data_IF_509137710907
#
_entry.id   IF_509137710907
#
_cell.length_a   1.000
_cell.length_b   1.000
_cell.length_c   1.000
_cell.angle_alpha   90.00
_cell.angle_beta   90.00
_cell.angle_gamma   90.00
#
_symmetry.space_group_name_H-M   'P 1'
#
loop_
_entity.id
_entity.type
_entity.pdbx_description
1 polymer ?
#
# COMPACT_ATOMS: atom_id res chain seq x y z
N UNK A 1 4.91 22.13 7.91
CA UNK A 1 6.07 21.40 6.58
C UNK A 1 6.56 20.37 7.17
N UNK A 2 6.28 19.28 6.60
CA UNK A 2 6.54 17.81 7.17
C UNK A 2 7.42 17.20 6.22
N UNK A 3 8.20 16.29 7.30
CA UNK A 3 9.42 15.99 6.87
C UNK A 3 9.39 14.80 6.05
N UNK A 4 8.19 13.93 6.51
CA UNK A 4 7.67 12.56 5.44
C UNK A 4 7.71 13.32 3.69
N UNK A 5 7.69 13.87 3.27
CA UNK A 5 7.34 13.72 1.85
C UNK A 5 9.03 14.55 0.93
N UNK A 6 9.95 14.46 1.79
CA UNK A 6 11.57 15.09 1.22
C UNK A 6 12.33 13.51 1.13
N UNK A 7 11.64 12.68 1.47
CA UNK A 7 12.38 11.08 2.06
C UNK A 7 12.23 10.57 0.53
N UNK A 8 11.19 10.47 0.10
CA UNK A 8 10.91 9.68 -1.33
C UNK A 8 11.63 10.22 -2.76
N UNK A 9 12.05 11.30 -2.36
CA UNK A 9 12.36 11.82 -4.03
C UNK A 9 13.46 11.69 -4.80
N UNK A 10 14.76 10.95 -3.69
CA UNK A 10 15.91 10.32 -3.91
C UNK A 10 15.94 8.93 -3.79
N UNK A 11 16.89 8.12 -4.91
CA UNK A 11 16.65 6.75 -4.50
C UNK A 11 17.85 6.22 -3.11
N UNK A 12 17.15 5.95 -2.34
CA UNK A 12 17.33 5.40 -0.96
C UNK A 12 17.83 3.96 -1.28
N UNK A 13 18.89 3.24 -1.10
CA UNK A 13 19.33 2.36 -1.62
C UNK A 13 18.18 0.97 -1.47
N UNK A 14 17.44 1.65 -0.51
CA UNK A 14 16.20 0.08 -0.60
C UNK A 14 14.61 0.59 -1.19
N UNK A 15 14.84 2.15 -2.15
CA UNK A 15 13.48 2.15 -2.51
C UNK A 15 13.50 2.86 -3.98
N UNK A 16 12.91 2.02 -5.16
CA UNK A 16 13.14 2.53 -6.41
C UNK A 16 11.29 2.74 -6.99
N UNK A 17 11.19 3.79 -7.27
CA UNK A 17 10.11 4.73 -7.40
C UNK A 17 9.49 4.55 -8.70
N UNK A 18 8.66 4.61 -9.07
CA UNK A 18 8.41 4.79 -10.63
C UNK A 18 7.96 5.93 -10.59
N UNK A 19 7.52 6.50 -11.57
CA UNK A 19 7.28 8.00 -12.18
C UNK A 19 5.78 8.06 -11.47
N UNK A 20 5.44 9.11 -10.93
CA UNK A 20 4.37 9.94 -10.65
C UNK A 20 3.20 9.33 -11.34
N UNK A 21 2.04 9.79 -10.43
CA UNK A 21 0.53 9.48 -10.83
C UNK A 21 0.09 10.64 -11.94
N UNK A 22 -0.23 10.65 -12.85
CA UNK A 22 -0.90 11.27 -13.80
C UNK A 22 -2.76 11.87 -13.00
N UNK A 23 -2.96 12.72 -12.94
CA UNK A 23 -4.67 13.39 -12.77
C UNK A 23 -5.34 13.11 -12.45
N UNK A 24 -5.83 11.96 -14.06
CA UNK A 24 -6.81 10.78 -14.33
C UNK A 24 -6.75 9.78 -14.01
N UNK A 25 -5.01 8.98 -13.38
CA UNK A 25 -5.08 8.20 -12.72
C UNK A 25 -5.71 8.21 -11.15
N UNK A 26 -5.24 9.20 -10.27
CA UNK A 26 -5.66 9.70 -9.45
C UNK A 26 -7.36 9.79 -9.31
N UNK A 27 -7.54 10.41 -10.15
CA UNK A 27 -9.24 11.21 -10.45
C UNK A 27 -10.06 9.46 -10.59
N UNK A 28 -9.51 8.50 -11.49
CA UNK A 28 -9.88 7.21 -11.57
C UNK A 28 -10.11 6.10 -10.17
N UNK A 29 -8.99 6.35 -9.75
CA UNK A 29 -9.01 5.68 -8.17
C UNK A 29 -10.02 6.25 -7.63
N UNK A 30 -10.15 7.40 -7.29
CA UNK A 30 -10.81 7.89 -6.29
C UNK A 30 -12.36 7.93 -6.50
N UNK A 31 -12.48 7.94 -7.74
CA UNK A 31 -14.27 7.60 -8.14
C UNK A 31 -14.39 6.20 -7.73
N UNK A 32 -13.52 5.42 -7.19
CA UNK A 32 -14.14 4.50 -7.01
C UNK A 32 -13.99 4.10 -5.46
N UNK A 33 -12.55 4.68 -5.32
CA UNK A 33 -12.34 4.97 -3.63
C UNK A 33 -12.57 6.13 -2.79
N UNK A 34 -13.48 6.78 -3.19
CA UNK A 34 -13.06 7.91 -2.31
C UNK A 34 -13.29 8.77 -1.12
N UNK A 35 -12.77 7.16 -0.70
CA UNK A 35 -12.59 7.41 1.16
C UNK A 35 -10.97 6.81 1.43
N UNK A 36 -10.34 6.78 0.51
CA UNK A 36 -8.66 6.61 0.86
C UNK A 36 -8.26 7.29 1.56
N UNK A 37 -6.98 6.81 2.38
CA UNK A 37 -6.06 7.76 2.63
C UNK A 37 -5.42 9.36 1.96
N UNK A 38 -5.20 9.99 2.50
CA UNK A 38 -4.76 11.43 1.95
C UNK A 38 -3.28 11.02 1.67
N UNK A 39 -2.89 10.46 2.76
CA UNK A 39 -1.25 10.27 2.61
C UNK A 39 -0.67 8.92 1.72
N UNK A 40 -1.79 8.04 0.99
CA UNK A 40 -1.60 7.43 0.32
C UNK A 40 -1.83 8.10 -1.24
N UNK A 41 -3.07 8.72 -1.22
CA UNK A 41 -3.09 9.67 -2.57
C UNK A 41 -1.85 10.61 -2.77
N UNK A 42 -1.43 10.93 -2.03
CA UNK A 42 0.17 11.97 -1.97
C UNK A 42 1.18 10.77 -2.60
N UNK A 43 1.44 9.37 -1.75
CA UNK A 43 2.47 8.52 -2.56
C UNK A 43 2.09 8.61 -3.22
N UNK A 44 1.00 7.94 -4.41
CA UNK A 44 0.85 7.45 -5.75
C UNK A 44 0.88 9.07 -6.19
N UNK A 45 1.28 10.05 -6.17
CA UNK A 45 1.50 11.64 -6.90
C UNK A 45 3.40 11.50 -6.36
N UNK A 46 3.79 10.63 -5.56
CA UNK A 46 5.74 10.67 -5.81
C UNK A 46 5.73 9.61 -7.22
N UNK A 47 5.35 8.48 -6.77
CA UNK A 47 5.47 7.50 -6.85
C UNK A 47 4.65 6.34 -7.37
N UNK A 48 4.11 5.98 -8.52
CA UNK A 48 2.38 5.02 -9.00
C UNK A 48 3.17 4.09 -8.91
N UNK A 49 2.99 3.26 -7.66
CA UNK A 49 4.25 1.88 -8.32
C UNK A 49 5.48 2.25 -7.36
N UNK A 50 5.97 0.96 -7.69
CA UNK A 50 7.32 1.15 -6.91
C UNK A 50 7.86 -0.41 -5.91
N UNK A 51 8.92 -0.19 -5.81
CA UNK A 51 9.26 -1.49 -5.17
C UNK A 51 10.78 -1.67 -4.30
N UNK A 52 10.86 -1.93 -2.56
CA UNK A 52 11.76 -1.47 -2.49
C UNK A 52 11.39 -2.78 -0.70
N UNK A 53 12.74 -2.23 -0.12
CA UNK A 53 12.60 -2.75 1.38
C UNK A 53 11.33 -2.59 2.06
N UNK A 54 10.92 -3.19 3.26
CA UNK A 54 9.58 -2.69 4.43
C UNK A 54 10.44 -2.63 6.05
N UNK A 55 10.56 -1.72 6.48
CA UNK A 55 10.52 -2.39 7.98
C UNK A 55 9.40 -2.92 8.92
N UNK A 56 8.73 -3.67 8.15
CA UNK A 56 7.63 -4.12 8.47
C UNK A 56 7.56 -5.48 8.20
N UNK A 57 6.56 -6.57 8.23
CA UNK A 57 6.42 -7.48 7.75
C UNK A 57 5.48 -6.71 6.79
N UNK A 58 5.95 -7.89 5.06
CA UNK A 58 6.52 -9.08 5.11
C UNK A 58 8.09 -8.82 4.71
N UNK A 59 8.54 -7.66 4.81
CA UNK A 59 9.84 -6.84 4.95
C UNK A 59 10.13 -6.37 3.08
N UNK A 60 9.07 -6.55 2.20
CA UNK A 60 9.41 -5.97 1.04
C UNK A 60 7.68 -6.10 0.66
N UNK A 61 8.11 -4.75 -0.76
CA UNK A 61 6.96 -3.66 -0.63
C UNK A 61 6.83 -3.82 -2.29
N UNK A 62 6.27 -3.99 -2.88
CA UNK A 62 5.81 -3.62 -4.45
C UNK A 62 4.02 -3.27 -4.44
N UNK A 63 4.40 -1.71 -4.09
CA UNK A 63 3.33 -0.85 -4.75
C UNK A 63 2.33 -1.16 -5.91
N UNK A 64 1.41 -1.19 -6.23
CA UNK A 64 0.98 -0.96 -7.25
C UNK A 64 0.57 -0.04 -7.86
N UNK A 65 0.87 0.30 -8.78
CA UNK A 65 0.00 1.62 -9.50
C UNK A 65 -1.55 1.83 -9.55
N UNK A 66 -1.76 3.03 -9.54
CA UNK A 66 -3.31 3.92 -9.29
C UNK A 66 -4.06 2.74 -10.44
N UNK A 67 -3.75 2.88 -11.10
CA UNK A 67 -4.79 2.42 -12.56
C UNK A 67 -4.71 0.29 -11.81
N UNK A 68 -3.37 -0.17 -11.65
CA UNK A 68 -4.13 -1.42 -11.60
C UNK A 68 -4.90 -1.75 -10.05
N UNK A 69 -4.80 -0.48 -8.71
CA UNK A 69 -5.90 -0.73 -7.85
C UNK A 69 -6.67 -0.50 -8.10
N UNK A 70 -6.94 0.32 -9.10
CA UNK A 70 -8.70 0.28 -9.47
C UNK A 70 -9.29 -0.67 -10.62
N UNK A 71 -8.27 -1.41 -11.69
CA UNK A 71 -9.07 -2.37 -12.08
C UNK A 71 -8.84 -3.64 -11.61
N UNK A 72 -8.29 -3.73 -10.12
CA UNK A 72 -8.20 -5.32 -8.99
C UNK A 72 -10.02 -4.56 -8.90
N UNK A 73 -10.41 -3.74 -8.61
CA UNK A 73 -11.89 -3.25 -7.96
C UNK A 73 -13.07 -3.99 -8.75
N UNK A 74 -12.80 -3.79 -9.92
CA UNK A 74 -13.70 -4.41 -10.84
C UNK A 74 -13.59 -6.08 -11.31
N UNK A 75 -12.55 -6.84 -11.17
CA UNK A 75 -12.12 -8.21 -11.43
C UNK A 75 -12.89 -8.98 -10.63
N UNK A 76 -13.34 -10.14 -10.69
CA UNK A 76 -14.16 -11.00 -10.30
C UNK A 76 -13.53 -11.33 -8.82
N UNK A 77 -12.52 -11.40 -8.77
CA UNK A 77 -11.29 -12.02 -7.19
C UNK A 77 -11.30 -11.00 -6.09
N UNK A 78 -12.43 -9.66 -6.83
CA UNK A 78 -12.48 -8.69 -5.50
C UNK A 78 -13.83 -9.10 -4.69
N UNK A 79 -14.69 -9.76 -4.69
CA UNK A 79 -16.28 -10.35 -4.40
C UNK A 79 -15.45 -11.64 -3.54
N UNK A 80 -14.25 -12.49 -3.54
CA UNK A 80 -13.84 -13.32 -2.23
C UNK A 80 -13.00 -12.42 -1.41
N UNK A 81 -12.71 -10.91 -1.54
CA UNK A 81 -12.46 -10.80 -0.39
C UNK A 81 -12.48 -8.86 -0.16
N UNK A 82 -14.18 -9.41 0.49
CA UNK A 82 -15.26 -7.46 0.62
C UNK A 82 -14.62 -7.20 1.85
N UNK A 83 -14.27 -6.11 1.93
CA UNK A 83 -14.35 -4.68 3.02
C UNK A 83 -12.57 -4.81 2.72
N UNK A 84 -11.32 -5.44 2.14
CA UNK A 84 -10.34 -4.82 1.52
C UNK A 84 -9.78 -4.45 0.04
N UNK A 85 -9.08 -3.50 0.89
CA UNK A 85 -8.87 -2.58 -1.07
C UNK A 85 -6.82 -2.99 -0.89
N UNK A 86 -6.48 -3.51 -1.98
CA UNK A 86 -5.54 -4.55 -2.56
C UNK A 86 -5.00 -2.86 -3.11
N UNK A 87 -3.57 -2.58 -2.40
CA UNK A 87 -2.89 -1.69 -3.27
C UNK A 87 -1.15 -2.31 -3.26
N UNK A 88 -0.57 -3.13 -2.47
CA UNK A 88 0.47 -3.60 -2.96
C UNK A 88 0.87 -5.27 -2.50
N UNK A 89 1.88 -5.66 -3.06
CA UNK A 89 2.66 -7.17 -2.59
C UNK A 89 3.66 -7.38 -1.99
N UNK A 90 3.99 -8.45 -1.31
CA UNK A 90 5.52 -8.38 -1.49
C UNK A 90 6.65 -9.40 -2.63
N UNK A 91 5.61 -9.29 -3.88
CA UNK A 91 6.58 -9.81 -5.10
C UNK A 91 6.57 -11.57 -4.72
N UNK A 92 5.70 -12.20 -3.92
CA UNK A 92 5.34 -13.73 -3.21
C UNK A 92 4.05 -13.52 -3.72
N UNK A 93 3.51 -14.84 -2.46
CA UNK A 93 1.86 -15.16 -2.22
C UNK A 93 1.08 -13.78 -1.71
N UNK A 94 1.58 -12.82 -1.01
CA UNK A 94 0.75 -12.38 -0.12
C UNK A 94 0.85 -10.60 -0.57
N UNK A 95 -0.34 -10.36 -0.28
CA UNK A 95 -0.86 -9.03 -0.89
C UNK A 95 -1.07 -7.74 0.45
N UNK A 96 -0.96 -6.66 0.30
CA UNK A 96 -1.15 -6.05 1.49
C UNK A 96 -2.14 -5.32 1.15
N UNK A 97 -2.98 -4.64 1.75
CA UNK A 97 -4.23 -4.35 1.88
C UNK A 97 -4.94 -2.39 2.86
N UNK A 98 -5.54 -2.20 2.73
CA UNK A 98 -6.37 -1.39 4.26
C UNK A 98 -7.60 -2.72 4.23
N UNK A 99 -7.66 -2.56 5.50
CA UNK A 99 -8.78 -3.22 6.09
C UNK A 99 -9.93 -2.39 6.12
N UNK A 100 -10.85 -2.06 5.31
CA UNK A 100 -11.81 -1.17 5.56
C UNK A 100 -13.29 -2.30 6.06
N UNK A 101 -13.02 -3.23 6.95
CA UNK A 101 -14.36 -3.74 7.48
C UNK A 101 -14.64 -3.21 9.10
N UNK A 102 -13.60 -2.10 9.37
CA UNK A 102 -13.93 -1.36 10.69
C UNK A 102 -13.77 -0.08 10.20
N UNK A 103 -13.64 1.04 11.63
CA UNK A 103 -13.92 2.09 11.39
C UNK A 103 -11.84 2.48 10.97
N UNK A 104 -12.24 4.10 10.44
CA UNK A 104 -10.79 4.37 10.01
C UNK A 104 -10.42 5.39 11.18
N UNK A 105 -8.88 5.11 11.53
CA UNK A 105 -8.00 5.11 10.43
C UNK A 105 -7.76 3.86 10.10
N UNK A 106 -7.77 2.90 8.61
CA UNK A 106 -8.22 1.80 8.48
C UNK A 106 -6.45 1.11 9.09
N UNK A 107 -6.21 -0.10 9.18
CA UNK A 107 -5.31 -0.44 9.30
C UNK A 107 -4.70 -1.24 7.74
N UNK A 108 -3.22 -1.52 7.53
CA UNK A 108 -2.80 -2.40 7.06
C UNK A 108 -2.46 -3.41 7.55
N UNK A 109 -2.94 -4.21 6.61
CA UNK A 109 -2.78 -5.57 7.02
C UNK A 109 -2.04 -6.39 5.54
N UNK A 110 -1.79 -7.66 6.07
CA UNK A 110 -0.75 -8.32 4.93
C UNK A 110 -1.81 -9.73 4.55
N UNK A 111 -2.47 -10.61 3.79
CA UNK A 111 -3.33 -11.16 3.61
C UNK A 111 -2.56 -12.15 2.59
N UNK A 112 -2.98 -14.01 2.80
CA UNK A 112 -3.13 -14.88 2.02
C UNK A 112 -4.07 -14.75 1.53
N UNK A 113 -4.23 -14.38 -0.21
CA UNK A 113 -5.52 -14.58 -1.05
C UNK A 113 -5.97 -15.50 -1.16
N UNK A 114 -5.37 -16.85 -1.20
CA UNK A 114 -5.50 -18.37 -1.41
C UNK A 114 -6.43 -18.70 -0.35
N UNK A 115 -5.58 -18.30 1.19
CA UNK A 115 -6.21 -18.51 2.35
C UNK A 115 -7.59 -18.17 2.69
N UNK A 116 -7.60 -16.60 2.25
CA UNK A 116 -8.80 -15.91 2.18
C UNK A 116 -8.70 -14.98 3.38
N UNK A 117 -9.83 -14.13 3.90
CA UNK A 117 -9.88 -13.01 4.87
C UNK A 117 -9.06 -13.39 5.86
N UNK A 118 -10.22 -14.44 6.60
CA UNK A 118 -8.82 -14.64 7.91
C UNK A 118 -7.86 -14.99 7.99
N UNK A 119 -6.68 -14.99 6.62
CA UNK A 119 -5.16 -15.04 6.93
C UNK A 119 -5.10 -13.42 7.35
N UNK A 120 -5.76 -12.63 7.30
CA UNK A 120 -5.18 -11.06 7.36
C UNK A 120 -4.28 -11.26 8.54
N UNK A 121 -3.36 -10.61 8.59
CA UNK A 121 -2.13 -9.83 9.53
C UNK A 121 -2.21 -8.55 10.11
N UNK A 122 -2.60 -7.82 10.85
CA UNK A 122 -2.57 -6.44 11.17
C UNK A 122 -0.92 -5.90 11.17
N UNK A 123 -0.73 -5.25 10.35
CA UNK A 123 0.78 -5.16 9.71
C UNK A 123 1.54 -3.11 10.21
N UNK A 124 0.34 -2.80 9.94
CA UNK A 124 0.19 -1.16 10.49
C UNK A 124 -0.82 -0.67 11.01
N UNK A 125 -1.19 0.03 12.21
CA UNK A 125 -2.56 0.59 12.58
C UNK A 125 -2.90 1.26 11.58
N UNK A 126 -2.22 1.95 10.61
CA UNK A 126 -2.77 3.26 9.69
C UNK A 126 -1.63 3.36 8.74
N UNK A 127 -2.35 3.78 7.64
CA UNK A 127 -1.45 4.24 6.37
C UNK A 127 -0.25 5.07 6.64
N UNK A 128 -0.67 6.14 7.69
CA UNK A 128 0.25 6.64 8.31
C UNK A 128 1.70 6.81 9.26
N UNK A 129 1.34 5.32 9.57
CA UNK A 129 2.68 4.72 10.34
C UNK A 129 2.63 3.70 9.66
N UNK A 130 2.85 3.69 7.95
CA UNK A 130 3.05 2.28 6.93
C UNK A 130 4.32 2.92 6.07
N UNK A 131 4.25 4.32 6.08
CA UNK A 131 4.60 5.08 5.06
C UNK A 131 6.22 5.47 5.58
N UNK A 132 6.30 5.28 6.75
CA UNK A 132 7.46 5.38 7.63
C UNK A 132 8.34 4.41 7.64
N UNK A 133 8.14 3.05 7.41
CA UNK A 133 8.35 1.71 6.82
C UNK A 133 8.88 1.94 5.48
N UNK A 134 8.82 2.52 4.67
CA UNK A 134 9.25 2.55 3.08
C UNK A 134 10.02 2.99 3.12
N UNK A 135 10.99 1.90 2.62
CA UNK A 135 12.28 1.94 1.83
C UNK A 135 13.64 2.13 3.21
N UNK A 136 13.24 1.67 4.05
CA UNK A 136 13.77 1.06 5.07
C UNK A 136 14.38 -0.35 5.81
N UNK A 137 15.26 -0.58 5.66
CA UNK A 137 15.81 -2.08 5.75
C UNK A 137 14.84 -2.34 7.32
N UNK A 138 14.47 -3.67 7.16
CA UNK A 138 14.14 -4.31 8.61
C UNK A 138 15.19 -4.66 9.43
N UNK A 139 14.70 -3.66 10.62
CA UNK A 139 15.69 -4.20 11.71
C UNK A 139 15.05 -5.24 12.97
N UNK A 140 15.45 -6.08 13.36
CA UNK A 140 15.03 -7.13 14.70
C UNK A 140 14.82 -6.13 15.69
N UNK A 141 15.78 -5.38 16.25
CA UNK A 141 16.19 -4.82 17.26
C UNK A 141 15.10 -4.31 17.97
N UNK A 142 14.44 -3.73 17.31
CA UNK A 142 13.00 -3.13 17.38
C UNK A 142 11.53 -3.46 18.02
N UNK A 143 11.50 -4.70 18.33
CA UNK A 143 10.64 -5.46 19.02
C UNK A 143 9.98 -5.26 20.60
#
# INVERSE_FOLDING_TARGET
MTESADRLGTSHDGWRAAEPASDDQIEKLLRIYPELPADYVSLLRISNGGEGELNLAPQWLQLYDASLVADLASQESAKWHPGFIFFASNGGLETIAFDTRGTKPWPIVMIDPIAGPDSAVVIAPCFASFIDAIGVPYDESTR
#
